data_IF_510385821883
#
_entry.id   IF_510385821883
#
_cell.length_a   1.000
_cell.length_b   1.000
_cell.length_c   1.000
_cell.angle_alpha   90.00
_cell.angle_beta   90.00
_cell.angle_gamma   90.00
#
_symmetry.space_group_name_H-M   'P 1'
#
loop_
_entity.id
_entity.type
_entity.pdbx_description
1 polymer ?
#
# COMPACT_ATOMS: atom_id res chain seq x y z
N UNK A 1 15.28 -0.78 -17.17
CA UNK A 1 14.37 -1.89 -18.01
C UNK A 1 13.20 -2.32 -17.17
N UNK A 2 12.33 -1.31 -16.87
CA UNK A 2 11.25 -2.23 -16.19
C UNK A 2 10.13 -1.17 -17.24
N UNK A 3 10.30 0.12 -17.95
CA UNK A 3 9.67 0.85 -18.64
C UNK A 3 8.51 0.55 -19.72
N UNK A 4 8.82 -0.56 -20.35
CA UNK A 4 7.55 -1.21 -21.34
C UNK A 4 6.37 -1.90 -20.43
N UNK A 5 6.85 -2.61 -19.63
CA UNK A 5 5.94 -3.25 -18.82
C UNK A 5 4.70 -2.32 -18.11
N UNK A 6 5.17 -1.18 -17.16
CA UNK A 6 4.72 -0.32 -16.64
C UNK A 6 3.53 0.24 -17.70
N UNK A 7 3.80 0.87 -18.31
CA UNK A 7 3.36 1.48 -19.67
C UNK A 7 2.01 0.59 -20.03
N UNK A 8 2.00 -0.61 -20.64
CA UNK A 8 1.48 -1.56 -20.34
C UNK A 8 -0.14 -1.80 -19.54
N UNK A 9 0.54 -2.07 -18.30
CA UNK A 9 -0.33 -1.59 -17.10
C UNK A 9 -1.22 -1.10 -16.70
N UNK A 10 -0.33 0.55 -17.22
CA UNK A 10 -0.88 2.10 -17.25
C UNK A 10 -2.09 1.68 -18.30
N UNK A 11 -1.66 1.58 -19.61
CA UNK A 11 -2.29 1.88 -20.74
C UNK A 11 -3.92 0.60 -20.70
N UNK A 12 -3.83 -0.15 -20.13
CA UNK A 12 -5.08 -1.07 -19.41
C UNK A 12 -5.46 -0.57 -18.27
N UNK A 13 -5.29 -0.28 -17.10
CA UNK A 13 -5.56 0.20 -16.48
C UNK A 13 -7.01 1.23 -17.18
N UNK A 14 -5.92 2.17 -17.38
CA UNK A 14 -6.87 3.77 -18.17
C UNK A 14 -7.87 2.85 -19.60
N UNK A 15 -7.42 2.21 -19.90
CA UNK A 15 -8.91 1.86 -20.83
C UNK A 15 -9.68 1.07 -19.98
N UNK A 16 -9.84 0.61 -19.33
CA UNK A 16 -10.33 0.01 -18.10
C UNK A 16 -11.24 0.40 -17.37
N UNK A 17 -10.78 2.20 -17.25
CA UNK A 17 -11.79 3.40 -16.53
C UNK A 17 -13.33 3.03 -16.27
N UNK A 18 -13.58 2.44 -17.62
CA UNK A 18 -15.29 2.63 -17.62
C UNK A 18 -15.69 1.58 -16.15
N UNK A 19 -15.15 0.62 -15.76
CA UNK A 19 -15.32 -0.44 -15.04
C UNK A 19 -15.48 0.15 -13.80
N UNK A 20 -16.91 -0.53 -13.42
CA UNK A 20 -17.20 0.59 -11.78
C UNK A 20 -16.04 -0.44 -10.64
N UNK A 21 -15.48 -1.51 -11.15
CA UNK A 21 -14.49 -2.31 -9.37
C UNK A 21 -13.55 -3.09 -10.22
N UNK A 22 -12.34 -2.69 -10.36
CA UNK A 22 -11.15 -2.83 -10.49
C UNK A 22 -10.46 -3.51 -9.70
N UNK A 23 -10.09 -5.12 -9.33
CA UNK A 23 -9.35 -5.75 -8.47
C UNK A 23 -7.94 -5.47 -9.13
N UNK A 24 -6.72 -5.32 -9.03
CA UNK A 24 -5.20 -5.00 -9.04
C UNK A 24 -4.39 -5.95 -8.33
N UNK A 25 -4.01 -6.87 -8.84
CA UNK A 25 -2.81 -7.63 -8.10
C UNK A 25 -1.69 -7.47 -8.37
N UNK A 26 -1.00 -6.98 -7.28
CA UNK A 26 0.48 -5.84 -7.61
C UNK A 26 1.62 -7.24 -7.72
N UNK A 27 2.81 -7.76 -8.49
CA UNK A 27 4.05 -8.02 -8.68
C UNK A 27 4.74 -7.34 -8.22
N UNK A 28 5.36 -6.59 -7.32
CA UNK A 28 6.45 -5.06 -7.40
C UNK A 28 7.81 -6.22 -7.24
N UNK A 29 8.36 -6.09 -8.44
CA UNK A 29 9.67 -6.64 -8.16
C UNK A 29 10.80 -5.60 -7.67
N UNK A 30 10.11 -4.28 -8.10
CA UNK A 30 11.19 -2.71 -7.40
C UNK A 30 9.89 -1.76 -7.14
N UNK A 31 9.82 -2.06 -6.32
CA UNK A 31 9.38 -0.46 -5.03
C UNK A 31 9.64 1.25 -5.81
N UNK A 32 10.04 1.01 -6.98
CA UNK A 32 10.27 2.43 -7.40
C UNK A 32 9.54 2.43 -9.09
N UNK A 33 9.03 1.99 -9.38
CA UNK A 33 8.29 1.91 -10.86
C UNK A 33 6.58 2.17 -10.76
N UNK A 34 5.94 1.52 -10.31
CA UNK A 34 4.64 1.18 -10.80
C UNK A 34 3.47 2.24 -10.33
N UNK A 35 4.42 3.13 -9.06
CA UNK A 35 3.12 4.12 -8.27
C UNK A 35 3.88 5.44 -8.36
N UNK A 36 4.56 6.04 -9.31
CA UNK A 36 4.81 7.19 -9.82
C UNK A 36 3.78 8.14 -10.31
N UNK A 37 3.53 8.89 -9.81
CA UNK A 37 2.07 9.62 -10.47
C UNK A 37 0.47 8.98 -11.26
N UNK A 38 0.91 8.18 -11.05
CA UNK A 38 -0.73 7.37 -11.62
C UNK A 38 -1.86 7.43 -10.21
N UNK A 39 -3.01 8.16 -10.59
CA UNK A 39 -3.89 8.06 -9.84
C UNK A 39 -5.40 7.13 -10.73
N UNK A 40 -5.27 5.86 -9.50
CA UNK A 40 -6.55 4.87 -10.52
C UNK A 40 -7.50 5.29 -9.88
N UNK A 41 -8.74 5.62 -9.81
CA UNK A 41 -10.08 5.75 -9.39
C UNK A 41 -11.04 4.77 -9.41
N UNK A 42 -10.84 3.65 -10.34
CA UNK A 42 -11.59 2.70 -10.35
C UNK A 42 -11.48 1.27 -9.89
N UNK A 43 -9.89 1.54 -8.66
CA UNK A 43 -9.25 0.30 -8.24
C UNK A 43 -9.83 0.05 -7.27
N UNK A 44 -10.29 -1.17 -6.33
CA UNK A 44 -11.31 -1.50 -5.53
C UNK A 44 -10.28 -2.13 -3.85
N UNK A 45 -9.48 -3.16 -5.01
CA UNK A 45 -8.65 -3.96 -4.57
C UNK A 45 -7.60 -3.95 -4.91
N UNK A 46 -6.07 -4.11 -3.93
CA UNK A 46 -5.02 -3.78 -4.32
C UNK A 46 -4.03 -5.13 -3.39
N UNK A 47 -3.82 -6.17 -3.88
CA UNK A 47 -3.23 -7.36 -3.35
C UNK A 47 -1.40 -6.16 -3.54
N UNK A 48 -0.50 -6.70 -2.78
CA UNK A 48 1.00 -6.26 -2.50
C UNK A 48 1.79 -7.71 -2.56
N UNK A 49 2.48 -7.43 -2.96
CA UNK A 49 3.60 -8.48 -3.16
C UNK A 49 5.15 -8.59 -3.46
N UNK A 50 6.11 -8.25 -2.18
CA UNK A 50 7.59 -7.97 -2.72
C UNK A 50 8.56 -8.74 -1.86
N UNK A 51 9.66 -9.45 -2.68
CA UNK A 51 10.86 -9.81 -2.00
C UNK A 51 11.54 -9.16 -1.07
N UNK A 52 11.57 -7.60 -1.62
CA UNK A 52 11.84 -6.25 -0.71
C UNK A 52 10.94 -6.30 0.58
N UNK A 53 11.28 -5.53 1.88
CA UNK A 53 10.74 -4.49 2.42
C UNK A 53 9.81 -3.58 1.94
N UNK A 54 8.31 -3.14 2.37
CA UNK A 54 7.92 -1.90 1.66
C UNK A 54 8.15 -1.20 2.90
N UNK A 55 8.20 -0.18 2.53
CA UNK A 55 9.06 1.00 3.76
C UNK A 55 7.42 1.80 4.20
N UNK A 56 7.74 2.89 4.74
CA UNK A 56 6.49 3.65 5.07
C UNK A 56 6.48 4.66 3.56
N UNK A 57 7.32 5.28 3.12
CA UNK A 57 7.28 6.16 2.16
C UNK A 57 6.46 5.24 0.95
N UNK A 58 6.47 3.77 0.63
CA UNK A 58 5.94 2.84 -0.48
C UNK A 58 4.31 3.10 0.02
N UNK A 59 3.62 3.14 1.40
CA UNK A 59 2.40 2.80 1.66
C UNK A 59 1.52 4.45 0.99
N UNK A 60 2.62 5.44 1.72
CA UNK A 60 2.08 6.68 1.33
C UNK A 60 1.74 7.13 -0.57
N UNK A 61 2.92 6.42 -1.35
CA UNK A 61 2.18 6.19 -2.48
C UNK A 61 1.08 5.42 -3.11
N UNK A 62 0.86 3.97 -2.19
CA UNK A 62 -0.39 3.44 -2.56
C UNK A 62 -1.32 4.62 -1.99
N UNK A 63 -1.95 4.76 -0.72
CA UNK A 63 -2.21 5.88 -0.98
C UNK A 63 -3.09 7.30 -1.81
N UNK A 64 -2.08 7.41 -2.07
CA UNK A 64 -2.18 9.03 -2.89
C UNK A 64 -3.08 8.00 -4.64
N UNK A 65 -1.92 7.01 -5.07
CA UNK A 65 -2.52 6.21 -6.04
C UNK A 65 -3.79 5.52 -5.86
N UNK A 66 -4.20 4.98 -4.77
CA UNK A 66 -5.33 4.46 -5.26
C UNK A 66 -6.45 5.01 -4.13
N UNK A 67 -7.38 6.33 -4.22
CA UNK A 67 -7.63 6.85 -3.44
C UNK A 67 -9.13 6.17 -2.95
N UNK A 68 -9.72 5.71 -3.30
CA UNK A 68 -10.73 4.48 -3.49
C UNK A 68 -10.76 3.47 -2.87
N UNK A 69 -9.31 2.77 -2.63
CA UNK A 69 -9.04 1.49 -2.71
C UNK A 69 -10.10 1.22 -1.20
N UNK A 70 -10.79 0.33 -1.53
CA UNK A 70 -11.27 -0.84 -0.23
C UNK A 70 -10.57 -1.80 0.29
N UNK A 71 -10.47 -2.49 -0.20
CA UNK A 71 -9.54 -3.46 0.26
C UNK A 71 -7.70 -3.95 -0.01
N UNK A 72 -7.16 -3.82 0.59
CA UNK A 72 -5.59 -4.14 1.12
C UNK A 72 -5.18 -5.62 1.71
N UNK A 73 -4.52 -6.10 0.68
CA UNK A 73 -4.10 -7.27 0.88
C UNK A 73 -1.93 -6.74 1.01
N UNK A 74 -1.46 -7.05 1.90
CA UNK A 74 0.26 -7.57 2.20
C UNK A 74 0.54 -8.65 2.45
N UNK A 75 1.29 -9.24 1.50
CA UNK A 75 2.11 -10.44 1.36
C UNK A 75 3.50 -10.39 1.44
N UNK A 76 4.05 -10.18 2.60
CA UNK A 76 5.61 -9.73 2.77
C UNK A 76 6.20 -10.06 3.95
N UNK A 77 6.96 -11.12 4.00
CA UNK A 77 7.45 -11.84 5.16
C UNK A 77 9.07 -11.37 5.69
N UNK A 78 9.66 -10.19 4.88
CA UNK A 78 10.37 -9.16 5.30
C UNK A 78 10.28 -8.10 6.26
N UNK A 79 11.47 -8.26 7.40
CA UNK A 79 11.19 -6.86 8.22
C UNK A 79 11.53 -5.28 7.86
N UNK A 80 10.65 -4.38 8.48
CA UNK A 80 11.08 -3.59 7.61
C UNK A 80 12.55 -2.53 8.16
N UNK A 81 13.04 -1.93 7.47
CA UNK A 81 14.16 -1.41 7.68
C UNK A 81 14.43 -0.20 8.30
N UNK A 82 13.24 0.68 8.07
CA UNK A 82 13.06 2.07 8.37
C UNK A 82 11.64 1.78 9.55
N UNK A 83 11.91 1.11 10.93
CA UNK A 83 10.37 1.12 11.74
C UNK A 83 10.70 2.86 11.99
N UNK A 84 9.49 3.19 11.93
CA UNK A 84 9.04 4.53 12.48
C UNK A 84 8.18 4.65 13.95
N UNK A 85 7.94 2.85 14.09
CA UNK A 85 7.58 2.84 15.81
C UNK A 85 8.98 2.22 16.78
N UNK A 86 9.15 3.43 17.24
CA UNK A 86 10.00 3.36 18.55
C UNK A 86 11.33 4.54 18.66
N UNK A 87 11.99 4.85 17.83
CA UNK A 87 13.06 5.86 18.20
C UNK A 87 13.29 6.78 16.75
N UNK A 88 12.63 7.85 17.15
CA UNK A 88 13.19 8.74 16.29
C UNK A 88 13.59 10.08 17.20
N UNK A 89 14.97 9.83 16.83
CA UNK A 89 16.16 10.74 17.34
C UNK A 89 16.37 12.12 16.02
N UNK A 90 15.71 11.78 14.96
CA UNK A 90 15.58 12.73 13.73
C UNK A 90 14.42 13.66 13.90
N UNK A 91 14.56 14.69 14.67
CA UNK A 91 13.24 15.99 14.74
C UNK A 91 12.56 16.30 13.42
N UNK A 92 13.05 16.12 12.25
CA UNK A 92 12.40 16.90 10.93
C UNK A 92 12.53 15.89 9.49
N UNK A 93 11.96 14.80 9.92
CA UNK A 93 11.16 14.04 9.16
C UNK A 93 9.71 14.06 9.55
N UNK A 94 9.01 15.54 9.50
CA UNK A 94 7.42 15.45 9.43
C UNK A 94 6.70 14.44 7.73
N UNK A 95 6.59 13.23 8.19
CA UNK A 95 6.17 12.39 7.45
C UNK A 95 4.32 12.60 7.37
N UNK A 96 3.95 12.70 5.99
CA UNK A 96 2.72 13.03 6.02
C UNK A 96 1.72 11.66 6.50
N UNK A 97 0.33 11.90 7.33
CA UNK A 97 -0.38 11.21 7.53
C UNK A 97 -1.22 10.67 6.76
N UNK A 98 -1.04 9.25 6.66
CA UNK A 98 -1.21 7.84 5.55
C UNK A 98 -2.93 7.81 5.51
N UNK A 99 -3.73 8.21 5.27
CA UNK A 99 -5.04 8.07 5.29
C UNK A 99 -6.01 7.05 4.06
N UNK A 100 -6.67 6.67 4.87
CA UNK A 100 -7.57 5.06 3.97
C UNK A 100 -8.76 5.48 4.07
N UNK A 101 -9.49 6.38 3.81
CA UNK A 101 -10.78 7.10 4.01
C UNK A 101 -11.84 5.69 3.52
N UNK A 102 -11.73 4.74 2.65
CA UNK A 102 -12.44 3.33 1.62
C UNK A 102 -12.43 2.19 2.61
N UNK A 103 -11.24 1.88 3.24
CA UNK A 103 -10.38 0.79 3.27
C UNK A 103 -11.62 -0.07 4.34
N UNK A 104 -12.02 -0.81 3.66
CA UNK A 104 -12.88 -1.62 4.71
C UNK A 104 -12.21 -3.02 5.22
N UNK A 105 -11.20 -3.12 4.68
CA UNK A 105 -10.57 -5.04 4.90
C UNK A 105 -9.23 -4.92 4.46
N UNK A 106 -8.27 -4.54 5.96
CA UNK A 106 -7.13 -5.40 5.63
C UNK A 106 -6.38 -6.11 5.94
N UNK A 107 -6.03 -7.04 4.92
CA UNK A 107 -5.04 -8.74 5.13
C UNK A 107 -4.09 -8.27 5.38
N UNK A 108 -3.25 -8.85 6.36
CA UNK A 108 -1.60 -8.98 6.85
C UNK A 108 -1.53 -10.17 7.20
N UNK A 109 -2.64 -11.25 6.71
CA UNK A 109 -1.97 -12.75 7.40
C UNK A 109 -0.60 -13.31 7.10
N UNK A 110 0.24 -12.96 5.92
CA UNK A 110 1.06 -13.49 5.06
C UNK A 110 2.33 -12.29 5.25
N UNK A 111 1.71 -11.25 6.42
CA UNK A 111 2.86 -9.69 6.38
C UNK A 111 3.62 -10.44 7.91
N UNK A 112 4.89 -9.86 7.65
CA UNK A 112 5.80 -9.82 8.82
C UNK A 112 5.26 -8.54 9.86
N UNK A 113 5.69 -8.85 11.38
CA UNK A 113 5.13 -8.40 11.99
C UNK A 113 4.74 -6.95 12.62
N UNK A 114 6.01 -6.37 11.93
CA UNK A 114 6.32 -4.69 11.60
C UNK A 114 5.26 -4.07 10.93
N UNK A 115 4.48 -4.90 9.84
CA UNK A 115 3.09 -4.29 8.93
C UNK A 115 2.36 -3.64 10.19
N UNK A 116 1.68 -4.55 11.32
CA UNK A 116 1.18 -5.13 11.94
C UNK A 116 1.31 -3.60 12.56
N UNK A 117 2.15 -3.29 13.40
CA UNK A 117 2.59 -2.38 14.44
C UNK A 117 2.69 -0.61 13.62
N UNK A 118 3.11 -1.08 12.14
CA UNK A 118 2.55 -0.03 11.49
C UNK A 118 1.16 0.55 10.93
N UNK A 119 0.52 -0.61 10.80
CA UNK A 119 -0.74 -0.24 10.74
C UNK A 119 -2.03 -0.12 11.63
N UNK A 120 -1.81 -0.46 12.54
CA UNK A 120 -2.44 -0.41 13.67
C UNK A 120 -1.98 0.55 14.98
N UNK A 121 -0.68 0.86 15.28
CA UNK A 121 -0.08 1.45 16.33
C UNK A 121 0.70 2.61 15.66
N UNK A 122 1.29 2.70 14.67
CA UNK A 122 1.64 4.27 14.19
C UNK A 122 0.19 5.35 13.91
N UNK A 123 0.67 6.37 14.23
CA UNK A 123 -0.18 7.50 14.69
C UNK A 123 -0.14 7.97 12.86
N UNK A 124 0.60 7.59 12.34
CA UNK A 124 1.02 8.29 11.07
C UNK A 124 -0.08 7.36 9.87
N UNK A 125 -0.78 6.59 10.19
CA UNK A 125 -1.90 5.79 9.40
C UNK A 125 -2.97 6.05 10.12
N UNK A 126 -4.03 6.60 9.42
CA UNK A 126 -5.04 6.39 9.71
C UNK A 126 -6.07 5.52 8.93
N UNK A 127 -6.87 4.79 9.91
CA UNK A 127 -8.06 3.86 9.32
C UNK A 127 -9.48 4.16 9.47
N UNK A 128 -10.45 3.66 9.33
CA UNK A 128 -11.45 4.00 9.11
C UNK A 128 -11.81 3.22 10.45
N UNK A 129 -12.50 3.38 11.68
CA UNK A 129 -13.04 3.16 12.65
C UNK A 129 -13.87 1.01 12.36
N UNK A 130 -13.84 0.80 10.91
CA UNK A 130 -14.67 -0.34 10.09
C UNK A 130 -13.74 -1.21 9.78
N UNK A 131 -12.91 -0.75 9.65
CA UNK A 131 -11.74 -1.59 8.91
C UNK A 131 -11.87 -3.24 9.71
N UNK A 132 -12.17 -4.08 9.10
CA UNK A 132 -11.78 -5.85 8.92
C UNK A 132 -10.34 -5.99 9.14
N UNK A 133 -9.42 -6.46 10.02
CA UNK A 133 -8.31 -6.68 10.08
C UNK A 133 -7.81 -8.20 9.95
N UNK A 134 -7.34 -8.90 9.05
CA UNK A 134 -6.89 -10.17 9.22
C UNK A 134 -5.76 -10.22 9.60
N UNK A 135 -5.07 -11.39 10.36
CA UNK A 135 -4.07 -11.05 11.05
C UNK A 135 -3.81 -12.55 11.28
N UNK A 136 -2.69 -13.32 11.12
CA UNK A 136 -2.29 -14.41 11.70
C UNK A 136 -1.42 -14.32 12.82
N UNK A 137 -1.79 -15.00 13.96
CA UNK A 137 -1.44 -14.88 15.31
C UNK A 137 -0.13 -16.06 15.83
#
# INVERSE_FOLDING_TARGET
MTDGYDELVLSLVHRMSNIQKLDLSLLVWTTKTFVDGGIFTSVRRVSLFDERSFEHEFFLRIAQSFPFMEKLTLINNKRQNNKQFGKSKNKNQDLSIIEYPYLIELDLTQAQKDYYEQFLFDTKICLTNNVCVNMDY
#
